data_IF_266081623412
#
_entry.id   IF_266081623412
#
_cell.length_a   1.000
_cell.length_b   1.000
_cell.length_c   1.000
_cell.angle_alpha   90.00
_cell.angle_beta   90.00
_cell.angle_gamma   90.00
#
_symmetry.space_group_name_H-M   'P 1'
#
loop_
_entity.id
_entity.type
_entity.pdbx_description
1 polymer ?
#
# COMPACT_ATOMS: atom_id res chain seq x y z
N UNK A 1 57.00 21.89 -14.09
CA UNK A 1 55.83 21.89 -14.50
C UNK A 1 55.01 21.12 -13.06
N UNK A 2 54.30 22.04 -12.73
CA UNK A 2 53.59 20.77 -11.88
C UNK A 2 52.13 20.53 -12.54
N UNK A 3 52.26 19.36 -12.20
CA UNK A 3 50.65 18.31 -12.58
C UNK A 3 49.63 19.03 -11.56
N UNK A 4 48.32 19.22 -11.97
CA UNK A 4 47.18 19.57 -10.90
C UNK A 4 46.94 18.64 -10.55
N UNK A 5 46.45 18.20 -9.44
CA UNK A 5 45.17 17.54 -8.73
C UNK A 5 43.90 18.34 -9.07
N UNK A 6 43.07 17.35 -10.14
CA UNK A 6 41.64 17.45 -9.97
C UNK A 6 41.13 17.09 -8.62
N UNK A 7 40.49 18.08 -7.84
CA UNK A 7 39.67 18.05 -6.74
C UNK A 7 38.62 17.43 -7.62
N UNK A 8 38.23 15.76 -7.10
CA UNK A 8 36.68 15.26 -7.87
C UNK A 8 36.31 16.06 -6.47
N UNK A 9 35.21 17.11 -6.34
CA UNK A 9 34.37 17.05 -4.89
C UNK A 9 32.89 16.36 -5.47
N UNK A 10 33.13 15.28 -5.07
CA UNK A 10 31.70 14.35 -5.03
C UNK A 10 31.00 14.82 -3.97
N UNK A 11 29.73 15.33 -4.84
CA UNK A 11 28.70 16.04 -4.18
C UNK A 11 27.59 15.15 -4.08
N UNK A 12 27.59 14.61 -2.92
CA UNK A 12 26.93 13.78 -1.93
C UNK A 12 25.50 14.55 -2.42
N UNK A 13 24.45 13.63 -2.35
CA UNK A 13 22.77 14.14 -2.45
C UNK A 13 22.59 14.87 -1.97
N UNK A 14 21.92 15.92 -1.73
CA UNK A 14 21.32 17.25 -0.86
C UNK A 14 20.31 16.30 -0.25
N UNK A 15 20.14 15.71 1.13
CA UNK A 15 18.84 14.92 1.32
C UNK A 15 17.24 15.90 1.09
N UNK A 16 16.71 16.36 0.70
CA UNK A 16 15.82 16.65 0.22
C UNK A 16 14.59 16.59 1.54
N UNK A 17 14.16 17.16 1.99
CA UNK A 17 13.86 16.91 4.09
C UNK A 17 12.49 17.43 3.10
N UNK A 18 11.12 16.69 2.35
CA UNK A 18 10.20 16.92 2.45
C UNK A 18 9.41 17.13 4.13
N UNK A 19 8.95 18.21 4.50
CA UNK A 19 8.27 18.23 5.52
C UNK A 19 6.67 18.24 5.14
N UNK A 20 6.08 17.71 6.07
CA UNK A 20 4.25 17.62 6.15
C UNK A 20 3.91 17.15 4.98
N UNK A 21 4.77 15.71 4.01
CA UNK A 21 3.89 15.18 3.29
C UNK A 21 2.52 14.78 4.33
N UNK A 22 1.24 14.14 3.25
CA UNK A 22 -0.12 14.00 3.46
C UNK A 22 -0.20 13.01 2.79
N UNK A 23 -0.26 11.27 3.47
CA UNK A 23 -0.41 10.14 2.95
C UNK A 23 -1.90 9.71 3.25
N UNK A 24 -2.40 9.53 1.90
CA UNK A 24 -3.86 8.78 2.37
C UNK A 24 -3.25 7.12 2.06
N UNK A 25 -3.81 5.96 2.99
CA UNK A 25 -3.79 4.79 2.92
C UNK A 25 -5.21 3.67 2.73
N UNK A 26 -5.27 3.61 1.17
CA UNK A 26 -6.51 2.63 1.12
C UNK A 26 -6.08 1.40 1.17
N UNK A 27 -6.50 0.76 2.13
CA UNK A 27 -6.41 -0.62 2.62
C UNK A 27 -7.43 -1.99 2.66
N UNK A 28 -7.30 -3.04 2.26
CA UNK A 28 -8.42 -4.27 2.19
C UNK A 28 -8.59 -4.90 3.58
N UNK A 29 -7.35 -4.61 4.62
CA UNK A 29 -7.72 -5.01 5.87
C UNK A 29 -7.28 -3.98 7.16
N UNK A 30 -7.52 -3.64 8.15
CA UNK A 30 -6.83 -3.05 9.23
C UNK A 30 -7.28 -3.23 10.30
N UNK A 31 -6.98 -2.80 11.33
CA UNK A 31 -7.25 -3.20 12.82
C UNK A 31 -8.99 -3.23 13.40
N UNK A 32 -9.17 -4.19 13.88
CA UNK A 32 -8.63 -5.41 14.71
C UNK A 32 -8.03 -6.31 13.78
N UNK A 33 -8.16 -6.67 12.93
CA UNK A 33 -7.80 -7.79 11.90
C UNK A 33 -6.03 -7.43 11.85
N UNK A 34 -5.35 -8.54 12.53
CA UNK A 34 -3.58 -8.35 11.69
C UNK A 34 -3.34 -9.57 10.43
N UNK A 35 -2.77 -8.84 9.75
CA UNK A 35 -2.36 -9.90 9.13
C UNK A 35 -1.20 -8.72 8.56
N UNK A 36 -0.40 -9.25 7.69
CA UNK A 36 1.00 -8.84 6.86
C UNK A 36 0.78 -7.26 5.81
N UNK A 37 -1.00 -7.24 5.62
CA UNK A 37 -0.96 -5.85 4.96
C UNK A 37 -1.12 -5.34 6.03
N UNK A 38 -1.89 -5.32 7.18
CA UNK A 38 -2.26 -4.73 8.48
C UNK A 38 -0.57 -3.82 9.13
N UNK A 39 -0.24 -5.50 8.93
CA UNK A 39 1.18 -5.10 9.61
C UNK A 39 1.96 -3.92 8.84
N UNK A 40 2.22 -4.09 7.50
CA UNK A 40 3.10 -2.63 6.41
C UNK A 40 2.07 -1.23 6.62
N UNK A 41 0.82 -1.39 7.07
CA UNK A 41 -0.01 -0.22 7.18
C UNK A 41 0.69 0.72 8.59
N UNK A 42 0.40 -0.63 9.58
CA UNK A 42 1.16 0.32 10.90
C UNK A 42 2.25 0.64 11.18
N UNK A 43 2.98 -0.34 10.45
CA UNK A 43 4.66 -0.06 10.16
C UNK A 43 4.98 1.87 9.16
N UNK A 44 3.99 1.88 8.24
CA UNK A 44 4.40 3.03 7.29
C UNK A 44 3.77 4.23 8.33
N UNK A 45 2.02 3.99 9.18
CA UNK A 45 1.84 4.98 9.99
C UNK A 45 3.22 5.55 11.35
N UNK A 46 3.58 4.53 11.75
CA UNK A 46 4.63 4.46 12.88
C UNK A 46 5.50 5.75 12.30
N UNK A 47 5.83 5.48 10.80
CA UNK A 47 7.50 6.34 10.35
C UNK A 47 6.99 7.51 9.99
N UNK A 48 5.63 7.56 9.18
CA UNK A 48 5.07 8.82 9.28
C UNK A 48 4.49 10.02 10.78
N UNK A 49 4.57 9.12 11.30
CA UNK A 49 4.20 9.65 12.53
C UNK A 49 5.69 10.53 13.06
N UNK A 50 6.83 9.35 13.07
CA UNK A 50 8.40 9.62 13.72
C UNK A 50 9.03 10.80 12.80
N UNK A 51 8.30 11.16 11.45
CA UNK A 51 9.19 11.97 10.66
C UNK A 51 8.10 13.24 10.09
N UNK A 52 6.98 13.32 11.16
CA UNK A 52 5.98 14.52 11.18
C UNK A 52 5.42 14.70 10.14
N UNK A 53 5.05 13.54 9.03
CA UNK A 53 3.72 13.55 8.43
C UNK A 53 3.18 13.12 8.78
N UNK A 54 1.65 14.02 7.74
CA UNK A 54 0.63 13.15 8.28
C UNK A 54 0.05 11.92 7.48
N UNK A 55 -1.20 10.96 8.19
CA UNK A 55 -1.35 9.50 7.50
C UNK A 55 -2.94 9.50 7.77
N UNK A 56 -3.56 9.14 6.75
CA UNK A 56 -5.10 8.79 6.89
C UNK A 56 -5.25 7.46 6.99
N UNK A 57 -5.60 6.54 7.32
CA UNK A 57 -6.55 4.99 6.70
C UNK A 57 -7.92 5.26 6.31
N UNK A 58 -8.10 4.46 5.01
CA UNK A 58 -9.95 4.39 4.68
C UNK A 58 -9.70 2.87 4.43
N UNK A 59 -10.34 1.67 5.34
CA UNK A 59 -10.06 0.90 5.54
C UNK A 59 -11.86 -0.18 5.35
N UNK A 60 -11.68 -1.07 4.99
CA UNK A 60 -13.11 -2.00 5.44
C UNK A 60 -12.84 -2.17 7.06
N UNK A 61 -14.31 -2.04 7.64
CA UNK A 61 -14.06 -2.01 9.61
C UNK A 61 -15.00 -2.21 10.02
N UNK A 62 -15.63 -2.29 11.28
CA UNK A 62 -16.45 -2.11 11.79
C UNK A 62 -16.69 -1.27 13.16
N UNK A 63 -17.24 -1.74 14.10
CA UNK A 63 -17.53 -0.75 15.67
C UNK A 63 -16.11 -1.06 16.25
N UNK A 64 -15.41 -2.17 16.35
CA UNK A 64 -14.20 -2.51 16.56
C UNK A 64 -12.85 -1.92 16.64
N UNK A 65 -13.30 -1.32 14.93
CA UNK A 65 -11.67 -0.68 14.29
C UNK A 65 -11.71 1.02 14.63
N UNK A 66 -10.68 0.62 15.54
CA UNK A 66 -10.19 2.12 15.64
C UNK A 66 -10.45 3.30 14.92
N UNK A 67 -10.23 4.43 15.40
CA UNK A 67 -10.66 5.73 14.67
C UNK A 67 -9.20 6.46 14.91
N UNK A 68 -8.54 5.92 15.52
CA UNK A 68 -7.33 6.45 15.46
C UNK A 68 -6.37 5.76 15.45
N UNK A 69 -5.07 6.01 14.90
CA UNK A 69 -3.49 5.02 15.21
C UNK A 69 -2.39 6.24 15.32
N UNK A 70 -1.57 6.28 16.08
CA UNK A 70 -0.61 7.32 16.17
C UNK A 70 -0.93 8.32 15.92
N UNK A 71 -2.26 8.98 16.39
CA UNK A 71 -2.34 10.13 15.82
C UNK A 71 -2.89 10.48 14.09
N UNK A 72 -2.86 9.27 13.81
CA UNK A 72 -3.68 9.32 12.48
C UNK A 72 -4.67 8.59 12.41
N UNK A 73 -5.95 9.76 11.71
CA UNK A 73 -7.06 9.24 11.64
C UNK A 73 -7.37 8.37 10.54
N UNK A 74 -8.64 7.66 10.99
CA UNK A 74 -8.82 5.81 10.40
C UNK A 74 -10.77 5.85 10.07
N UNK A 75 -10.43 5.89 8.97
CA UNK A 75 -11.96 5.72 8.27
C UNK A 75 -12.19 4.58 8.26
N UNK A 76 -13.27 4.01 8.97
CA UNK A 76 -13.83 2.71 8.73
C UNK A 76 -14.99 2.65 7.79
N UNK A 77 -14.71 2.00 6.69
CA UNK A 77 -15.92 1.72 5.45
C UNK A 77 -16.96 0.41 6.12
N UNK A 78 -18.40 0.87 6.12
CA UNK A 78 -19.31 -0.20 6.23
C UNK A 78 -18.99 -1.65 5.73
N UNK A 79 -18.82 -2.73 6.10
CA UNK A 79 -18.38 -4.31 5.89
C UNK A 79 -18.87 -5.18 6.47
N UNK A 80 -18.81 -6.33 5.79
CA UNK A 80 -19.44 -7.36 5.92
C UNK A 80 -18.72 -8.27 6.00
N UNK A 81 -18.28 -9.65 7.48
CA UNK A 81 -17.75 -10.83 6.81
C UNK A 81 -17.89 -11.14 5.80
N UNK A 82 -16.77 -12.00 4.85
CA UNK A 82 -17.18 -12.66 4.08
C UNK A 82 -16.97 -14.29 4.58
N UNK A 83 -18.39 -14.70 3.77
CA UNK A 83 -18.80 -16.07 4.23
C UNK A 83 -18.09 -17.14 4.06
N UNK A 84 -17.94 -18.02 5.34
CA UNK A 84 -16.44 -19.07 5.79
C UNK A 84 -15.27 -18.43 5.56
N UNK A 85 -14.93 -17.00 5.42
CA UNK A 85 -13.70 -16.59 5.86
C UNK A 85 -14.15 -15.60 6.80
N UNK A 86 -13.91 -15.43 8.27
CA UNK A 86 -14.55 -14.24 9.18
C UNK A 86 -13.33 -13.32 9.52
N UNK A 87 -12.53 -13.93 9.09
CA UNK A 87 -11.36 -12.95 9.08
C UNK A 87 -11.24 -12.03 7.72
N UNK A 88 -11.73 -12.11 6.92
CA UNK A 88 -12.20 -11.31 5.43
C UNK A 88 -13.03 -10.55 5.89
N UNK A 89 -12.71 -9.11 4.93
CA UNK A 89 -13.89 -8.42 5.18
C UNK A 89 -14.23 -7.65 4.33
N UNK A 90 -15.24 -7.42 3.57
CA UNK A 90 -15.75 -7.06 2.03
C UNK A 90 -16.78 -5.27 2.82
N UNK A 91 -16.40 -4.91 1.65
CA UNK A 91 -16.96 -3.49 1.90
C UNK A 91 -17.63 -3.44 0.81
N UNK A 92 -18.83 -3.23 0.56
CA UNK A 92 -19.90 -2.63 -0.39
C UNK A 92 -20.25 -1.16 -0.57
N UNK A 93 -19.09 -0.15 0.39
CA UNK A 93 -19.12 1.11 0.05
C UNK A 93 -18.98 1.87 -1.35
N UNK A 94 -19.23 2.76 -1.77
CA UNK A 94 -19.62 3.35 -2.70
C UNK A 94 -18.22 3.95 -3.40
N UNK A 95 -17.63 4.16 -4.09
CA UNK A 95 -16.53 5.27 -4.95
C UNK A 95 -16.47 5.94 -4.17
N UNK A 96 -17.29 7.23 -4.67
CA UNK A 96 -17.84 8.73 -4.10
C UNK A 96 -17.45 8.83 -2.68
N UNK A 97 -17.84 7.92 -1.81
CA UNK A 97 -17.31 7.82 0.08
C UNK A 97 -16.06 8.20 0.51
N UNK A 98 -15.34 7.00 -0.76
CA UNK A 98 -13.86 7.21 -0.79
C UNK A 98 -13.33 8.31 -1.55
N UNK A 99 -13.80 9.28 -2.29
CA UNK A 99 -13.77 10.17 -3.17
C UNK A 99 -13.57 11.56 -2.54
N UNK A 100 -14.96 11.67 -1.58
CA UNK A 100 -15.22 12.72 -0.26
C UNK A 100 -14.09 12.71 0.62
N UNK A 101 -13.64 11.26 1.09
CA UNK A 101 -12.42 11.02 2.19
C UNK A 101 -11.47 11.69 1.87
N UNK A 102 -10.95 11.11 0.80
CA UNK A 102 -10.03 11.49 0.05
C UNK A 102 -9.90 13.09 -0.18
N UNK A 103 -10.98 13.83 -0.65
CA UNK A 103 -11.24 15.24 -1.28
C UNK A 103 -10.70 16.25 0.38
N UNK A 104 -11.64 15.51 1.53
CA UNK A 104 -12.04 16.32 2.88
C UNK A 104 -9.99 16.34 2.67
N UNK A 105 -9.24 15.08 3.46
CA UNK A 105 -7.52 15.11 3.26
C UNK A 105 -6.85 15.75 2.95
N UNK A 106 -7.09 16.09 1.43
CA UNK A 106 -6.14 16.19 0.54
C UNK A 106 -4.91 16.10 0.22
N UNK A 107 -4.89 14.51 -0.04
CA UNK A 107 -3.44 13.98 0.27
C UNK A 107 -2.25 14.38 -0.95
N UNK A 108 -1.38 14.35 -0.31
CA UNK A 108 -0.18 14.39 -1.83
C UNK A 108 0.33 13.13 -2.65
N UNK A 109 -0.23 11.85 -1.78
CA UNK A 109 -0.16 10.65 -2.30
C UNK A 109 -1.04 9.91 -1.89
N UNK A 110 -1.86 9.01 -2.67
CA UNK A 110 -2.48 7.75 -1.86
C UNK A 110 -1.69 6.53 -2.04
N UNK A 111 -1.48 5.86 -1.16
CA UNK A 111 -1.00 4.92 -0.69
C UNK A 111 -2.17 3.32 -0.91
N UNK A 112 -2.04 2.61 -1.83
CA UNK A 112 -3.01 1.58 -1.81
C UNK A 112 -2.39 0.40 -1.49
N UNK A 113 -2.62 -0.16 -0.40
CA UNK A 113 -2.26 -1.37 0.40
C UNK A 113 -2.73 -2.64 -0.42
N UNK A 114 -2.08 -3.54 -0.91
CA UNK A 114 -2.79 -5.04 -1.72
C UNK A 114 -3.60 -4.62 -2.50
N UNK A 115 -4.09 -3.72 -2.91
CA UNK A 115 -5.39 -3.31 -3.58
C UNK A 115 -5.94 -4.50 -4.64
N UNK A 116 -7.33 -4.40 -4.38
CA UNK A 116 -8.35 -5.55 -4.92
C UNK A 116 -9.95 -5.06 -5.11
N UNK A 117 -10.83 -4.58 -4.22
CA UNK A 117 -11.76 -4.36 -4.13
C UNK A 117 -11.93 -2.60 -3.63
N UNK A 118 -11.72 -2.20 -2.08
CA UNK A 118 -11.62 -1.30 -1.99
C UNK A 118 -10.28 -0.28 -2.30
N UNK A 119 -9.26 -0.86 -2.81
CA UNK A 119 -8.11 -0.15 -3.35
C UNK A 119 -8.55 -0.09 -4.99
N UNK A 120 -9.38 -0.55 -5.30
CA UNK A 120 -10.01 -0.68 -7.12
C UNK A 120 -10.18 0.83 -6.79
N UNK A 121 -11.46 1.30 -5.93
CA UNK A 121 -12.46 2.50 -5.52
C UNK A 121 -11.48 3.37 -5.47
N UNK A 122 -10.25 3.23 -4.38
CA UNK A 122 -9.30 4.42 -4.12
C UNK A 122 -8.66 4.62 -5.22
N UNK A 123 -7.99 3.50 -6.24
CA UNK A 123 -7.13 4.17 -7.24
C UNK A 123 -8.42 4.80 -8.02
N UNK A 124 -9.42 4.73 -8.39
CA UNK A 124 -10.64 5.28 -9.39
C UNK A 124 -10.58 6.90 -8.18
N UNK A 125 -10.51 6.73 -6.88
CA UNK A 125 -11.14 8.16 -6.88
C UNK A 125 -9.97 9.28 -6.67
N UNK A 126 -8.80 8.45 -6.61
CA UNK A 126 -7.24 9.22 -6.73
C UNK A 126 -7.16 9.92 -8.13
N UNK A 127 -7.51 9.07 -9.17
CA UNK A 127 -7.52 9.35 -10.40
C UNK A 127 -8.54 10.76 -10.77
N UNK A 128 -9.57 10.57 -10.25
CA UNK A 128 -10.66 11.41 -10.23
C UNK A 128 -10.49 12.96 -9.68
N UNK A 129 -9.83 12.87 -8.61
CA UNK A 129 -8.83 14.03 -8.01
C UNK A 129 -7.92 13.95 -8.45
N UNK A 130 -7.18 13.40 -9.19
CA UNK A 130 -5.58 14.32 -9.79
C UNK A 130 -4.82 13.64 -9.13
N UNK A 131 -4.82 12.91 -7.92
CA UNK A 131 -4.04 12.63 -7.18
C UNK A 131 -2.95 11.59 -7.25
N UNK A 132 -1.97 11.97 -7.02
CA UNK A 132 -1.22 10.52 -7.99
C UNK A 132 -1.44 9.31 -6.54
N UNK A 133 -1.56 8.23 -7.47
CA UNK A 133 -1.48 6.76 -6.13
C UNK A 133 -0.57 5.95 -6.69
N UNK A 134 0.44 4.92 -5.45
CA UNK A 134 1.18 4.25 -5.37
C UNK A 134 0.85 2.59 -4.59
N UNK A 135 0.80 1.97 -6.11
CA UNK A 135 -0.23 0.71 -5.51
C UNK A 135 1.33 -0.26 -4.87
N UNK A 136 0.96 -0.98 -3.87
CA UNK A 136 1.79 -2.22 -3.18
C UNK A 136 1.00 -4.11 -3.28
N UNK A 137 1.76 -4.26 -4.21
CA UNK A 137 1.46 -5.47 -4.52
C UNK A 137 2.03 -6.78 -3.21
N UNK A 138 1.32 -6.99 -2.09
CA UNK A 138 1.39 -7.87 -1.38
C UNK A 138 0.97 -9.08 -1.02
N UNK A 139 -0.69 -9.78 -1.46
CA UNK A 139 -1.05 -10.41 -2.04
C UNK A 139 -1.55 -11.46 -3.39
N UNK A 140 -0.86 -12.20 -3.57
CA UNK A 140 -1.08 -12.76 -5.02
C UNK A 140 -2.25 -13.10 -5.04
N UNK A 141 -3.73 -12.63 -4.88
CA UNK A 141 -4.74 -13.02 -5.32
C UNK A 141 -4.87 -13.61 -6.68
N UNK A 142 -4.48 -13.64 -7.94
CA UNK A 142 -4.75 -14.80 -8.85
C UNK A 142 -4.17 -16.23 -8.49
N UNK A 143 -3.07 -16.08 -7.69
CA UNK A 143 -2.85 -17.10 -7.55
C UNK A 143 -3.36 -18.13 -6.66
N UNK A 144 -4.07 -17.71 -5.29
CA UNK A 144 -5.11 -18.33 -4.24
C UNK A 144 -6.63 -18.32 -5.19
N UNK A 145 -6.46 -18.23 -5.61
CA UNK A 145 -8.02 -18.46 -6.93
C UNK A 145 -7.44 -19.60 -7.34
N UNK A 146 -6.42 -19.78 -8.28
CA UNK A 146 -6.14 -21.27 -8.21
C UNK A 146 -5.76 -22.39 -6.90
N UNK A 147 -5.38 -21.76 -5.90
CA UNK A 147 -5.29 -23.24 -4.93
C UNK A 147 -6.65 -23.72 -4.27
N UNK A 148 -7.72 -22.39 -4.61
CA UNK A 148 -9.68 -22.61 -4.27
C UNK A 148 -10.29 -23.43 -5.38
N UNK A 149 -9.80 -24.30 -6.13
CA UNK A 149 -10.20 -24.76 -6.95
C UNK A 149 -11.24 -23.84 -8.33
N UNK A 150 -11.11 -22.57 -7.94
CA UNK A 150 -11.57 -21.12 -9.05
C UNK A 150 -10.35 -21.09 -10.18
N UNK A 151 -9.27 -21.98 -10.61
CA UNK A 151 -8.81 -21.76 -11.78
C UNK A 151 -8.95 -20.81 -12.85
N UNK A 152 -10.10 -21.66 -13.59
CA UNK A 152 -10.99 -20.36 -14.25
C UNK A 152 -10.78 -19.09 -14.19
N UNK A 153 -10.92 -18.67 -12.75
CA UNK A 153 -11.03 -17.23 -12.83
C UNK A 153 -9.53 -16.20 -12.51
N UNK A 154 -8.50 -16.75 -12.14
CA UNK A 154 -6.87 -16.61 -12.64
C UNK A 154 -7.20 -15.60 -13.33
N UNK A 155 -7.39 -15.79 -14.99
CA UNK A 155 -7.38 -14.40 -15.97
C UNK A 155 -8.07 -13.66 -15.45
N UNK A 156 -9.39 -13.76 -15.21
CA UNK A 156 -9.82 -12.04 -14.13
C UNK A 156 -8.73 -11.78 -13.18
N UNK A 157 -8.61 -12.33 -12.43
CA UNK A 157 -7.82 -11.54 -11.01
C UNK A 157 -6.60 -11.02 -11.24
N UNK A 158 -5.84 -11.62 -12.85
CA UNK A 158 -4.48 -10.87 -13.46
C UNK A 158 -5.04 -9.84 -14.51
N UNK A 159 -6.48 -9.71 -14.82
CA UNK A 159 -6.95 -8.42 -15.49
C UNK A 159 -7.45 -7.64 -14.41
N UNK A 160 -7.94 -7.58 -13.61
CA UNK A 160 -7.94 -6.90 -12.21
C UNK A 160 -6.94 -5.96 -11.68
N UNK A 161 -6.05 -6.81 -11.08
CA UNK A 161 -4.85 -6.89 -10.74
C UNK A 161 -3.74 -5.14 -11.59
N UNK A 162 -3.83 -5.77 -13.72
CA UNK A 162 -3.43 -5.05 -13.99
C UNK A 162 -4.17 -3.56 -14.32
N UNK A 163 -5.49 -3.44 -14.45
CA UNK A 163 -6.54 -2.30 -14.00
C UNK A 163 -6.09 -1.44 -12.82
N UNK A 164 -5.86 -2.15 -12.13
CA UNK A 164 -5.53 -1.21 -10.68
C UNK A 164 -4.59 -0.92 -10.70
N UNK A 165 -3.36 -1.80 -11.15
CA UNK A 165 -1.70 -1.25 -10.93
C UNK A 165 -1.89 -0.09 -12.18
N UNK A 166 -2.42 -0.24 -13.17
CA UNK A 166 -2.07 0.84 -14.61
C UNK A 166 -2.93 2.12 -13.98
N UNK A 167 -3.79 2.11 -13.02
CA UNK A 167 -4.21 3.89 -12.58
C UNK A 167 -2.97 4.66 -11.82
N UNK A 168 -2.09 3.75 -11.31
CA UNK A 168 -1.06 4.45 -10.13
C UNK A 168 0.59 4.55 -11.39
N UNK A 169 0.86 5.79 -10.76
CA UNK A 169 2.18 6.38 -10.68
C UNK A 169 3.13 5.42 -11.08
N UNK A 170 3.28 4.39 -9.83
CA UNK A 170 4.13 3.61 -9.55
C UNK A 170 3.54 1.96 -9.24
N UNK A 171 4.09 0.90 -9.27
CA UNK A 171 3.67 -0.28 -8.38
C UNK A 171 4.77 -0.75 -7.86
N UNK A 172 4.69 -1.16 -6.15
CA UNK A 172 6.01 -1.66 -5.90
C UNK A 172 5.44 -3.64 -5.80
N UNK A 173 6.35 -4.20 -6.08
CA UNK A 173 5.81 -5.83 -5.61
C UNK A 173 7.33 -5.87 -4.21
N UNK A 174 6.88 -7.06 -3.01
CA UNK A 174 7.76 -7.08 -2.13
C UNK A 174 9.30 -8.02 -3.04
N UNK A 175 9.22 -8.77 -4.13
CA UNK A 175 10.77 -9.55 -4.46
C UNK A 175 10.25 -9.50 -6.01
N UNK A 176 12.07 -10.06 -6.71
CA UNK A 176 12.11 -9.75 -7.63
C UNK A 176 11.21 -10.76 -8.58
N UNK A 177 10.92 -11.88 -7.98
CA UNK A 177 9.52 -13.52 -8.56
C UNK A 177 8.62 -12.14 -8.66
N UNK A 178 8.02 -11.29 -8.03
CA UNK A 178 6.56 -10.96 -7.92
C UNK A 178 6.79 -9.81 -8.69
N UNK A 179 8.02 -8.88 -8.92
CA UNK A 179 7.97 -8.33 -9.83
C UNK A 179 7.85 -8.75 -11.51
N UNK A 180 8.65 -9.88 -11.59
CA UNK A 180 8.67 -10.43 -12.93
C UNK A 180 7.03 -10.90 -13.66
N UNK A 181 6.32 -11.85 -12.19
CA UNK A 181 5.01 -12.22 -12.70
C UNK A 181 4.52 -10.62 -13.06
N UNK A 182 4.30 -9.58 -12.07
CA UNK A 182 3.67 -8.18 -12.42
C UNK A 182 3.51 -7.26 -14.06
N UNK A 183 5.20 -7.90 -14.42
CA UNK A 183 5.30 -7.43 -15.57
C UNK A 183 4.98 -8.65 -16.89
N UNK A 184 5.16 -9.68 -16.63
CA UNK A 184 4.73 -11.04 -17.41
C UNK A 184 3.20 -11.35 -17.56
N UNK A 185 2.41 -10.46 -16.44
CA UNK A 185 1.28 -10.32 -16.68
C UNK A 185 0.54 -8.66 -17.66
N UNK A 186 1.90 -7.98 -18.42
CA UNK A 186 1.33 -6.76 -18.98
C UNK A 186 1.13 -5.28 -17.47
N UNK A 187 1.89 -5.58 -15.97
CA UNK A 187 1.72 -4.43 -15.27
C UNK A 187 2.93 -3.41 -15.47
N UNK A 188 2.15 -2.11 -15.93
CA UNK A 188 3.65 -0.95 -15.85
C UNK A 188 4.40 -0.69 -15.02
N UNK A 189 5.19 0.00 -14.79
CA UNK A 189 6.13 0.83 -13.82
C UNK A 189 6.25 0.41 -13.01
N UNK A 190 7.04 -1.22 -12.74
CA UNK A 190 6.76 -2.00 -11.43
C UNK A 190 8.31 -2.00 -10.88
N UNK A 191 8.40 -1.45 -9.87
CA UNK A 191 9.65 -1.51 -8.91
C UNK A 191 9.78 -2.42 -7.86
N UNK A 192 10.78 -2.59 -7.28
CA UNK A 192 10.67 -3.45 -6.21
C UNK A 192 10.85 -2.64 -4.67
N UNK A 193 9.79 -3.43 -3.32
CA UNK A 193 10.52 -2.50 -2.60
C UNK A 193 10.35 -3.68 -1.55
N UNK A 194 11.30 -4.38 -1.10
CA UNK A 194 11.67 -5.01 -0.18
C UNK A 194 11.27 -4.93 1.46
N UNK A 195 10.54 -5.80 1.57
CA UNK A 195 9.88 -5.68 2.97
C UNK A 195 11.10 -5.38 3.86
N UNK A 196 11.67 -4.77 4.93
CA UNK A 196 12.81 -4.27 6.06
C UNK A 196 12.46 -5.78 6.70
N UNK A 197 13.32 -5.84 7.89
CA UNK A 197 13.34 -7.08 8.93
C UNK A 197 13.55 -6.24 10.23
N UNK A 198 12.48 -6.00 11.10
CA UNK A 198 12.98 -5.60 12.40
C UNK A 198 14.35 -5.84 13.66
N UNK A 199 15.43 -5.15 12.94
CA UNK A 199 16.53 -5.71 13.26
C UNK A 199 16.90 -5.71 14.95
N UNK A 200 15.73 -4.63 15.88
CA UNK A 200 16.38 -5.16 16.78
C UNK A 200 15.42 -6.36 17.95
N UNK A 201 14.27 -6.85 17.00
CA UNK A 201 13.66 -7.88 17.54
C UNK A 201 14.09 -9.61 16.64
N UNK A 202 14.68 -9.28 15.47
CA UNK A 202 15.48 -10.26 14.71
C UNK A 202 16.65 -10.40 15.15
N UNK A 203 17.47 -9.82 16.26
CA UNK A 203 19.17 -9.47 16.38
C UNK A 203 19.70 -11.31 16.26
N UNK A 204 20.65 -11.45 15.95
CA UNK A 204 21.57 -12.44 16.13
C UNK A 204 21.61 -13.35 17.73
N UNK A 205 21.93 -12.25 18.56
CA UNK A 205 21.98 -11.81 19.64
C UNK A 205 20.93 -12.89 20.43
N UNK A 206 19.74 -12.71 19.90
CA UNK A 206 18.59 -13.49 20.62
C UNK A 206 18.21 -14.81 19.99
N UNK A 207 19.18 -15.51 19.21
CA UNK A 207 18.88 -16.75 18.97
C UNK A 207 19.25 -17.52 20.47
N UNK A 208 17.96 -17.97 20.89
CA UNK A 208 18.20 -19.26 21.75
C UNK A 208 18.38 -20.77 21.09
#
# INVERSE_FOLDING_TARGET
SPVGELHNAESSPRAVTIEGVRVAIVAESFLPQVNGVTNSVLRILEHLRAHGHEGLVIAPGDSETPHEYQGHRVVSLASLAFPGYSDVRVSASPQWSIERTLAEFDPDVVHLAAPFVIGYKGALAAASLGTPSVAIYQTDVPSYAGRYGLGKLEPYGWYRVRQIHSLSVATYAPSTYSRDQLVSHGVPRVGIWGRGVDKQRFHPSKRS
#
